data_IF_971499365971
#
_entry.id   IF_971499365971
#
_cell.length_a   1.000
_cell.length_b   1.000
_cell.length_c   1.000
_cell.angle_alpha   90.00
_cell.angle_beta   90.00
_cell.angle_gamma   90.00
#
_symmetry.space_group_name_H-M   'P 1'
#
loop_
_entity.id
_entity.type
_entity.pdbx_description
1 polymer ?
#
# COMPACT_ATOMS: atom_id res chain seq x y z
N UNK A 1 35.97 -8.02 -7.26
CA UNK A 1 34.90 -7.85 -8.29
C UNK A 1 33.38 -7.77 -7.58
N UNK A 2 33.20 -8.76 -7.03
CA UNK A 2 31.60 -9.16 -6.51
C UNK A 2 31.32 -8.20 -5.65
N UNK A 3 32.43 -8.26 -4.49
CA UNK A 3 31.60 -7.43 -3.25
C UNK A 3 31.56 -5.71 -3.68
N UNK A 4 31.98 -5.08 -4.73
CA UNK A 4 31.80 -3.91 -5.68
C UNK A 4 29.96 -3.64 -5.82
N UNK A 5 29.57 -4.93 -6.69
CA UNK A 5 28.42 -4.97 -7.30
C UNK A 5 27.61 -4.92 -6.03
N UNK A 6 27.90 -6.04 -4.96
CA UNK A 6 27.15 -5.92 -4.00
C UNK A 6 26.63 -4.73 -3.06
N UNK A 7 27.77 -4.19 -3.03
CA UNK A 7 27.30 -2.87 -2.32
C UNK A 7 26.67 -1.87 -3.54
N UNK A 8 27.45 -2.00 -4.55
CA UNK A 8 26.11 -1.31 -5.21
C UNK A 8 24.68 -1.57 -5.48
N UNK A 9 24.20 -2.57 -5.38
CA UNK A 9 22.93 -2.78 -5.53
C UNK A 9 22.20 -2.71 -3.78
N UNK A 10 23.13 -2.79 -3.36
CA UNK A 10 22.56 -2.81 -1.84
C UNK A 10 22.26 -1.28 -1.03
N UNK A 11 23.01 -0.16 -1.39
CA UNK A 11 23.42 0.91 -1.61
C UNK A 11 22.07 1.48 -2.63
N UNK A 12 21.87 1.29 -3.95
CA UNK A 12 20.79 1.77 -4.85
C UNK A 12 18.95 1.05 -3.93
N UNK A 13 18.98 -0.21 -3.86
CA UNK A 13 17.85 -0.38 -3.37
C UNK A 13 17.07 -0.43 -2.23
N UNK A 14 18.17 -0.38 -0.90
CA UNK A 14 17.29 -0.55 0.50
C UNK A 14 17.65 0.76 0.75
N UNK A 15 18.09 2.19 0.40
CA UNK A 15 18.53 3.38 0.76
C UNK A 15 17.42 4.60 1.10
N UNK A 16 16.86 4.79 0.16
CA UNK A 16 15.53 5.66 0.02
C UNK A 16 14.95 5.54 -0.31
N UNK A 17 14.48 5.15 -1.09
CA UNK A 17 13.56 4.14 -2.06
C UNK A 17 12.35 4.04 -1.50
N UNK A 18 12.94 2.65 -0.91
CA UNK A 18 11.73 1.85 0.49
C UNK A 18 11.48 2.51 1.40
N UNK A 19 12.02 3.73 1.89
CA UNK A 19 11.50 4.72 3.21
C UNK A 19 10.46 5.69 2.28
N UNK A 20 10.70 6.35 1.30
CA UNK A 20 9.88 6.76 0.45
C UNK A 20 8.65 6.47 0.26
N UNK A 21 9.11 4.86 -0.31
CA UNK A 21 7.84 3.93 -0.31
C UNK A 21 6.85 3.69 0.77
N UNK A 22 7.35 3.24 2.05
CA UNK A 22 6.75 3.20 3.23
C UNK A 22 6.11 4.23 3.65
N UNK A 23 6.41 5.15 3.25
CA UNK A 23 6.41 6.52 3.82
C UNK A 23 4.81 7.08 2.78
N UNK A 24 4.69 6.32 1.64
CA UNK A 24 3.81 6.61 0.61
C UNK A 24 2.29 6.05 0.86
N UNK A 25 2.71 4.45 1.54
CA UNK A 25 2.01 3.38 1.61
C UNK A 25 1.22 3.92 2.88
N UNK A 26 2.04 4.26 4.12
CA UNK A 26 1.44 4.81 5.42
C UNK A 26 0.30 6.00 4.93
N UNK A 27 0.86 7.05 4.34
CA UNK A 27 -0.34 7.92 4.02
C UNK A 27 -1.30 7.54 2.76
N UNK A 28 -0.78 7.07 2.17
CA UNK A 28 -2.30 6.44 1.68
C UNK A 28 -3.07 5.44 2.24
N UNK A 29 -2.80 4.53 3.02
CA UNK A 29 -3.81 3.69 4.04
C UNK A 29 -4.77 4.88 5.16
N UNK A 30 -3.84 5.87 5.92
CA UNK A 30 -4.65 6.51 7.00
C UNK A 30 -5.25 7.46 6.38
N UNK A 31 -4.62 8.12 5.31
CA UNK A 31 -5.19 9.34 4.53
C UNK A 31 -5.96 9.71 3.89
N UNK A 32 -6.17 8.72 2.72
CA UNK A 32 -6.24 8.60 1.22
C UNK A 32 -7.35 7.57 1.93
N UNK A 33 -7.24 6.90 2.04
CA UNK A 33 -8.33 5.27 2.21
C UNK A 33 -8.72 5.93 3.55
N UNK A 34 -8.16 6.21 4.82
CA UNK A 34 -9.36 6.61 5.65
C UNK A 34 -9.05 5.96 6.84
N UNK A 35 -8.36 6.28 8.45
CA UNK A 35 -8.60 5.26 8.97
C UNK A 35 -9.38 4.58 9.93
N UNK A 36 -10.48 5.51 9.68
CA UNK A 36 -12.42 4.79 9.95
C UNK A 36 -12.56 3.16 8.91
N UNK A 37 -12.39 3.68 7.82
CA UNK A 37 -12.13 2.52 7.13
C UNK A 37 -11.37 1.46 7.76
N UNK A 38 -10.01 2.00 7.70
CA UNK A 38 -9.14 0.57 8.07
C UNK A 38 -9.55 -0.07 9.18
N UNK A 39 -9.91 0.79 10.32
CA UNK A 39 -10.08 -0.10 11.57
C UNK A 39 -11.46 -0.44 11.46
N UNK A 40 -12.13 -0.32 10.31
CA UNK A 40 -13.67 -1.20 10.54
C UNK A 40 -13.19 -2.68 10.01
N UNK A 41 -12.37 -2.42 8.54
CA UNK A 41 -11.46 -3.26 7.98
C UNK A 41 -11.23 -4.57 9.09
N UNK A 42 -10.12 -4.34 9.69
CA UNK A 42 -9.43 -4.89 10.88
C UNK A 42 -10.67 -5.43 11.93
N UNK A 43 -11.28 -4.64 12.42
CA UNK A 43 -12.57 -5.20 12.90
C UNK A 43 -13.13 -6.90 12.31
N UNK A 44 -13.45 -6.41 11.10
CA UNK A 44 -14.34 -7.59 10.10
C UNK A 44 -13.06 -8.69 10.03
N UNK A 45 -11.70 -8.73 10.31
CA UNK A 45 -10.72 -9.62 10.77
C UNK A 45 -10.44 -10.58 11.93
N UNK A 46 -10.30 -9.50 12.61
CA UNK A 46 -10.10 -9.77 14.04
C UNK A 46 -11.49 -9.97 15.15
N UNK A 47 -12.30 -9.02 14.74
CA UNK A 47 -13.42 -9.04 15.66
C UNK A 47 -13.49 -8.05 16.88
N UNK A 48 -14.86 -7.55 17.10
CA UNK A 48 -14.79 -6.40 17.95
C UNK A 48 -14.30 -5.78 19.20
N UNK A 49 -14.07 -7.67 20.03
CA UNK A 49 -13.34 -7.44 21.28
C UNK A 49 -12.17 -6.35 21.34
N UNK A 50 -11.16 -7.14 19.99
CA UNK A 50 -9.81 -6.20 19.96
C UNK A 50 -9.28 -5.31 19.98
N UNK A 51 -10.60 -4.48 18.91
CA UNK A 51 -11.05 -3.54 18.40
C UNK A 51 -11.56 -2.59 19.18
N UNK A 52 -12.16 -2.25 19.98
CA UNK A 52 -13.12 -1.86 21.11
C UNK A 52 -12.00 -1.92 22.08
N UNK A 53 -10.79 -2.62 22.03
CA UNK A 53 -9.98 -2.37 23.33
C UNK A 53 -8.91 -1.43 23.78
N UNK A 54 -9.22 -0.68 24.90
CA UNK A 54 -8.52 0.71 24.81
C UNK A 54 -6.89 0.65 24.36
N UNK A 55 -6.60 -0.34 24.33
CA UNK A 55 -5.25 -0.44 23.80
C UNK A 55 -5.01 -0.34 22.20
N UNK A 56 -6.10 -0.78 21.41
CA UNK A 56 -6.13 0.00 20.31
C UNK A 56 -6.05 1.06 19.86
N UNK A 57 -6.57 2.09 20.79
CA UNK A 57 -6.31 3.40 20.65
C UNK A 57 -4.83 3.84 20.27
N UNK A 58 -3.37 3.52 20.72
CA UNK A 58 -2.15 3.29 20.24
C UNK A 58 -2.06 2.86 19.38
N UNK A 59 -2.22 1.69 18.61
CA UNK A 59 -2.65 1.78 17.37
C UNK A 59 -2.93 2.86 16.19
N UNK A 60 -4.04 3.17 16.86
CA UNK A 60 -4.39 4.29 16.18
C UNK A 60 -3.49 5.47 15.93
N UNK A 61 -2.59 5.67 17.22
CA UNK A 61 -1.89 6.63 16.66
C UNK A 61 -0.61 6.99 16.36
N UNK A 62 -0.65 5.49 16.27
CA UNK A 62 0.88 4.77 15.81
C UNK A 62 0.71 5.19 14.19
N UNK A 63 -0.48 4.78 13.42
CA UNK A 63 -0.32 5.01 12.09
C UNK A 63 -0.69 6.52 11.74
N UNK A 64 -1.60 7.13 12.56
CA UNK A 64 -1.75 8.38 12.36
C UNK A 64 -0.18 9.34 12.69
N UNK A 65 0.19 9.41 13.06
CA UNK A 65 1.24 9.99 13.87
C UNK A 65 2.39 9.88 13.83
N UNK A 66 2.79 8.75 14.74
CA UNK A 66 4.36 8.24 15.24
C UNK A 66 5.01 7.53 13.52
N UNK A 67 4.48 6.35 13.02
CA UNK A 67 5.27 5.94 11.95
C UNK A 67 5.25 6.93 10.93
N UNK A 68 4.50 7.67 10.44
CA UNK A 68 4.69 8.90 9.18
C UNK A 68 5.57 9.70 9.75
N UNK A 69 5.72 10.37 10.89
CA UNK A 69 6.92 11.31 11.91
C UNK A 69 8.16 10.88 11.78
N UNK A 70 8.50 9.04 11.84
CA UNK A 70 9.58 8.27 12.29
C UNK A 70 10.18 8.39 10.61
N UNK A 71 9.20 8.09 9.67
CA UNK A 71 10.11 7.76 8.39
C UNK A 71 10.18 9.32 7.78
N UNK A 72 9.31 10.16 8.25
CA UNK A 72 10.11 11.68 7.62
C UNK A 72 11.29 12.36 8.23
N UNK A 73 11.49 11.60 9.77
CA UNK A 73 13.12 11.78 10.61
C UNK A 73 13.83 11.29 9.69
N UNK A 74 13.47 9.84 8.99
CA UNK A 74 14.44 9.42 8.80
C UNK A 74 15.22 9.62 7.30
N UNK A 75 14.24 10.39 6.47
CA UNK A 75 14.72 10.76 5.33
C UNK A 75 14.81 12.13 5.06
N UNK A 76 15.15 12.99 6.27
CA UNK A 76 15.50 13.92 6.81
C UNK A 76 17.25 13.90 6.85
N UNK A 77 17.24 13.19 7.43
CA UNK A 77 18.43 12.90 8.07
C UNK A 77 19.27 12.16 6.92
N UNK A 78 18.82 11.05 6.19
CA UNK A 78 19.44 10.35 4.58
C UNK A 78 19.52 11.34 3.92
N UNK A 79 18.62 13.09 3.34
CA UNK A 79 18.85 14.09 2.78
C UNK A 79 19.70 14.70 3.23
N UNK A 80 20.39 14.90 4.56
CA UNK A 80 21.16 15.68 5.06
C UNK A 80 22.97 15.07 4.90
N UNK A 81 22.69 13.95 5.10
CA UNK A 81 23.94 12.63 4.85
C UNK A 81 24.26 12.00 3.43
N UNK A 82 23.44 13.06 2.89
CA UNK A 82 23.55 12.47 1.51
C UNK A 82 24.94 12.42 0.92
N UNK A 83 25.98 10.90 0.46
CA UNK A 83 27.22 11.13 0.27
C UNK A 83 26.93 9.90 -1.35
N UNK A 84 27.83 10.41 -2.58
CA UNK A 84 27.94 9.21 -3.59
C UNK A 84 28.48 8.20 -2.83
N UNK A 85 27.50 6.65 -3.46
CA UNK A 85 28.31 5.69 -2.87
C UNK A 85 30.25 5.22 -3.10
N UNK A 86 31.07 5.15 -2.16
CA UNK A 86 31.95 4.90 -2.56
C UNK A 86 32.74 3.63 -1.73
N UNK A 87 33.21 2.36 -2.40
CA UNK A 87 33.95 1.54 -2.13
C UNK A 87 35.26 1.17 -2.03
N UNK A 88 36.27 1.49 -1.60
CA UNK A 88 37.56 1.08 -1.64
C UNK A 88 37.91 2.34 -3.40
N UNK A 89 37.20 3.52 -3.23
CA UNK A 89 37.72 4.49 -4.25
C UNK A 89 36.25 4.94 -5.04
N UNK A 90 36.48 5.95 -5.61
CA UNK A 90 35.69 6.31 -6.53
C UNK A 90 34.51 5.47 -7.38
N UNK A 91 33.66 5.46 -7.27
CA UNK A 91 32.59 4.50 -8.60
C UNK A 91 32.72 5.17 -10.07
N UNK A 92 32.72 4.71 -10.98
CA UNK A 92 32.72 5.26 -12.48
C UNK A 92 31.70 5.76 -12.26
N UNK A 93 31.34 6.65 -13.62
CA UNK A 93 30.36 7.34 -14.10
C UNK A 93 28.79 6.28 -14.80
N UNK A 94 29.64 5.65 -15.11
CA UNK A 94 28.88 4.03 -15.95
C UNK A 94 27.70 3.73 -14.67
N UNK A 95 28.23 2.99 -13.50
CA UNK A 95 27.88 2.40 -12.14
C UNK A 95 26.90 3.34 -11.92
N UNK A 96 26.81 4.94 -11.91
CA UNK A 96 25.80 5.38 -11.55
C UNK A 96 24.75 5.41 -12.00
N UNK A 97 24.67 5.82 -13.68
CA UNK A 97 23.96 5.49 -14.45
C UNK A 97 22.78 4.00 -13.85
N UNK A 98 23.67 2.61 -13.45
CA UNK A 98 23.12 1.46 -13.20
C UNK A 98 22.51 1.89 -11.49
N UNK A 99 22.72 1.93 -11.16
CA UNK A 99 22.44 3.01 -9.68
C UNK A 99 21.55 3.76 -9.80
N UNK A 100 21.06 4.46 -10.44
CA UNK A 100 19.82 5.37 -10.77
C UNK A 100 18.63 4.50 -11.78
N UNK A 101 19.42 3.81 -12.56
CA UNK A 101 18.79 2.88 -13.43
C UNK A 101 17.58 1.73 -12.35
N UNK A 102 18.29 1.03 -11.17
CA UNK A 102 17.84 0.03 -10.52
C UNK A 102 16.75 0.89 -9.66
N UNK A 103 17.16 2.03 -9.34
CA UNK A 103 16.19 2.75 -8.43
C UNK A 103 14.82 2.73 -9.33
N UNK A 104 15.02 3.66 -10.55
CA UNK A 104 14.05 3.98 -11.43
C UNK A 104 13.17 2.51 -11.92
N UNK A 105 13.45 1.48 -12.03
CA UNK A 105 13.16 0.38 -12.54
C UNK A 105 11.91 -0.22 -11.52
N UNK A 106 12.44 0.18 -9.94
CA UNK A 106 12.10 -0.49 -9.15
C UNK A 106 10.76 0.52 -8.67
N UNK A 107 10.92 1.77 -9.16
CA UNK A 107 9.55 2.62 -8.77
C UNK A 107 8.81 2.40 -9.94
N UNK A 108 9.34 2.48 -11.60
CA UNK A 108 7.96 2.13 -12.08
C UNK A 108 7.03 2.08 -11.99
N UNK A 109 6.80 1.01 -11.56
CA UNK A 109 5.30 0.21 -11.82
C UNK A 109 4.23 0.93 -11.54
N UNK A 110 4.06 2.04 -10.06
CA UNK A 110 3.28 2.86 -9.60
C UNK A 110 2.81 3.77 -10.39
N UNK A 111 3.94 4.69 -10.95
CA UNK A 111 3.01 5.42 -11.82
C UNK A 111 2.79 5.30 -13.10
N UNK A 112 3.39 3.62 -13.58
CA UNK A 112 3.24 2.82 -15.30
C UNK A 112 1.18 2.76 -14.90
N UNK A 113 1.30 2.25 -13.83
CA UNK A 113 -0.21 1.52 -13.52
C UNK A 113 -0.91 2.86 -13.59
N UNK A 114 -0.50 4.12 -12.67
CA UNK A 114 -1.42 5.07 -12.38
C UNK A 114 -1.72 5.77 -13.85
N UNK A 115 -0.67 5.92 -14.66
CA UNK A 115 -1.27 6.12 -15.81
C UNK A 115 -2.13 5.43 -16.98
N UNK A 116 -1.92 4.37 -17.08
CA UNK A 116 -2.40 2.96 -17.18
C UNK A 116 -3.88 3.65 -17.10
N UNK A 117 -4.42 3.37 -15.37
CA UNK A 117 -5.75 3.90 -15.37
C UNK A 117 -6.19 5.44 -15.62
N UNK A 118 -5.36 6.47 -15.69
CA UNK A 118 -5.86 7.55 -15.81
C UNK A 118 -6.35 7.58 -17.63
N UNK A 119 -5.35 6.76 -18.33
CA UNK A 119 -5.82 6.36 -19.90
C UNK A 119 -7.12 5.96 -20.40
N UNK A 120 -7.12 5.17 -19.25
CA UNK A 120 -8.06 4.20 -20.13
C UNK A 120 -9.86 4.15 -18.91
N UNK A 121 -9.95 5.22 -18.28
CA UNK A 121 -10.97 5.60 -17.12
C UNK A 121 -11.35 6.66 -18.04
N UNK A 122 -12.86 6.59 -18.99
CA UNK A 122 -13.44 7.83 -18.84
C UNK A 122 -13.79 8.85 -17.89
N UNK A 123 -14.26 10.04 -18.53
CA UNK A 123 -14.46 11.31 -17.49
C UNK A 123 -13.45 12.22 -17.11
N UNK A 124 -14.18 13.31 -16.44
CA UNK A 124 -13.34 14.65 -16.25
C UNK A 124 -12.12 14.19 -15.67
N UNK A 125 -11.03 15.17 -15.07
CA UNK A 125 -9.67 14.93 -14.70
C UNK A 125 -10.18 14.86 -12.92
N UNK A 126 -11.18 15.44 -12.54
CA UNK A 126 -11.44 14.93 -11.01
C UNK A 126 -11.90 13.75 -10.95
N UNK A 127 -12.86 13.64 -11.91
CA UNK A 127 -13.69 12.24 -12.02
C UNK A 127 -12.66 10.94 -11.99
N UNK A 128 -11.40 11.15 -12.80
CA UNK A 128 -10.28 10.27 -12.55
C UNK A 128 -9.41 9.93 -11.53
N UNK A 129 -9.52 11.51 -10.87
CA UNK A 129 -8.57 11.49 -9.65
C UNK A 129 -9.23 10.80 -8.38
N UNK A 130 -10.43 10.97 -9.01
CA UNK A 130 -11.36 10.59 -7.67
C UNK A 130 -11.51 8.89 -7.45
N UNK A 131 -11.82 8.57 -9.34
CA UNK A 131 -11.60 7.05 -9.13
C UNK A 131 -10.21 6.04 -8.67
N UNK A 132 -9.19 7.23 -8.93
CA UNK A 132 -7.85 6.59 -8.61
C UNK A 132 -7.81 6.74 -7.26
N UNK A 133 -8.15 7.49 -6.49
CA UNK A 133 -8.12 7.23 -5.10
C UNK A 133 -9.15 6.85 -4.31
N UNK A 134 -9.87 6.23 -4.61
CA UNK A 134 -11.43 5.54 -4.37
C UNK A 134 -10.90 3.83 -4.29
N UNK A 135 -11.27 3.14 -3.29
CA UNK A 135 -11.18 1.76 -3.44
C UNK A 135 -11.60 1.25 -4.62
N UNK A 136 -11.89 0.11 -5.29
CA UNK A 136 -12.44 -0.45 -5.97
C UNK A 136 -13.58 -1.44 -5.47
N UNK A 137 -14.79 -0.95 -6.53
CA UNK A 137 -16.25 -1.52 -5.67
C UNK A 137 -16.11 -2.93 -5.54
N UNK A 138 -15.37 -4.05 -6.33
CA UNK A 138 -15.23 -4.94 -5.46
C UNK A 138 -14.45 -5.55 -5.10
N UNK A 139 -13.55 -4.41 -4.13
CA UNK A 139 -12.68 -4.80 -3.41
C UNK A 139 -13.44 -5.57 -1.66
N UNK A 140 -12.47 -6.93 -1.31
CA UNK A 140 -13.03 -7.13 0.09
C UNK A 140 -12.85 -8.63 -0.44
N UNK A 141 -13.12 -9.02 1.24
CA UNK A 141 -12.77 -10.64 1.12
C UNK A 141 -13.39 -11.19 -0.40
N UNK A 142 -13.14 -12.30 -0.67
CA UNK A 142 -13.06 -13.31 -1.89
C UNK A 142 -14.01 -14.40 -1.58
N UNK A 143 -14.23 -15.14 -0.66
CA UNK A 143 -15.30 -15.57 0.18
C UNK A 143 -16.39 -14.78 0.47
N UNK A 144 -17.97 -15.47 0.10
CA UNK A 144 -18.77 -14.92 -0.04
C UNK A 144 -19.93 -14.25 1.55
N UNK A 145 -19.20 -15.23 2.50
CA UNK A 145 -19.79 -15.31 3.31
C UNK A 145 -19.24 -14.00 4.65
N UNK A 146 -17.88 -14.35 4.20
CA UNK A 146 -17.26 -13.05 4.84
C UNK A 146 -17.02 -11.64 4.45
N UNK A 147 -17.50 -11.72 3.18
CA UNK A 147 -17.59 -10.52 2.29
C UNK A 147 -19.03 -10.18 3.03
N UNK A 148 -20.10 -10.64 3.30
CA UNK A 148 -21.06 -10.49 3.73
C UNK A 148 -21.20 -9.58 5.56
N UNK A 149 -20.14 -10.74 5.88
CA UNK A 149 -19.90 -10.18 7.49
C UNK A 149 -19.11 -8.90 7.49
N UNK A 150 -17.97 -8.54 6.52
CA UNK A 150 -17.23 -7.56 6.59
C UNK A 150 -18.81 -6.12 6.07
N UNK A 151 -19.03 -6.23 5.12
CA UNK A 151 -20.33 -5.31 4.91
C UNK A 151 -20.93 -4.87 6.11
N UNK A 152 -21.82 -5.81 6.37
CA UNK A 152 -22.52 -5.66 7.92
C UNK A 152 -21.79 -4.59 8.81
N UNK A 153 -20.61 -5.11 9.00
CA UNK A 153 -19.18 -4.71 10.19
C UNK A 153 -19.78 -3.03 10.03
N UNK A 154 -19.47 -2.46 8.62
CA UNK A 154 -18.98 -1.32 8.27
C UNK A 154 -20.37 -0.70 8.29
N UNK A 155 -21.54 -1.13 7.45
CA UNK A 155 -22.97 -0.42 8.03
C UNK A 155 -23.19 0.24 9.47
N UNK A 156 -22.97 -1.11 9.79
CA UNK A 156 -23.57 -0.85 11.70
C UNK A 156 -22.71 0.18 12.46
N UNK A 157 -21.62 0.51 11.63
CA UNK A 157 -20.03 1.30 12.20
C UNK A 157 -20.31 2.83 11.25
N UNK A 158 -21.02 3.21 10.31
CA UNK A 158 -21.57 4.17 9.57
C UNK A 158 -20.62 4.49 8.81
N UNK A 159 -19.56 3.03 8.12
CA UNK A 159 -19.23 3.19 6.78
C UNK A 159 -19.18 2.43 5.67
N UNK A 160 -18.54 2.76 4.52
CA UNK A 160 -19.03 1.94 3.36
C UNK A 160 -18.04 0.77 2.40
N UNK A 161 -18.24 -0.03 2.32
CA UNK A 161 -17.08 -1.19 1.65
C UNK A 161 -16.91 -0.74 -0.07
N UNK A 162 -17.82 -0.27 -0.07
CA UNK A 162 -18.32 0.23 -1.95
C UNK A 162 -19.74 0.06 -2.44
N UNK A 163 -19.77 -0.60 -3.09
CA UNK A 163 -21.30 -1.13 -3.78
C UNK A 163 -21.67 -2.70 -2.93
N UNK A 164 -22.46 -3.13 -3.01
CA UNK A 164 -23.17 -4.11 -2.47
C UNK A 164 -23.44 -5.12 -3.35
N UNK A 165 -22.03 -6.08 -3.82
CA UNK A 165 -21.95 -7.23 -5.06
C UNK A 165 -23.06 -8.12 -5.05
N UNK A 166 -23.96 -7.82 -5.90
CA UNK A 166 -25.18 -8.67 -6.45
C UNK A 166 -24.50 -9.85 -7.25
N UNK A 167 -23.85 -10.95 -6.73
CA UNK A 167 -23.58 -11.90 -7.40
C UNK A 167 -24.41 -12.80 -7.47
N UNK A 168 -24.69 -13.63 -8.78
CA UNK A 168 -25.27 -14.39 -9.17
C UNK A 168 -25.36 -15.91 -7.97
N UNK A 169 -26.34 -16.01 -7.47
CA UNK A 169 -26.24 -17.26 -6.53
C UNK A 169 -25.76 -18.49 -7.27
N UNK A 170 -24.62 -18.28 -6.34
CA UNK A 170 -23.72 -19.76 -6.64
C UNK A 170 -23.61 -20.70 -5.38
N UNK A 171 -23.48 -22.03 -6.25
CA UNK A 171 -24.20 -23.15 -5.53
C UNK A 171 -22.81 -23.54 -4.16
N UNK A 172 -23.58 -24.02 -3.06
CA UNK A 172 -22.00 -23.96 -2.17
C UNK A 172 -20.95 -24.83 -2.71
N UNK A 173 -20.96 -25.72 -3.34
CA UNK A 173 -19.47 -26.17 -4.21
C UNK A 173 -18.98 -25.70 -5.06
N UNK A 174 -19.08 -24.40 -5.67
CA UNK A 174 -18.89 -23.19 -6.29
C UNK A 174 -17.85 -22.37 -5.83
N UNK A 175 -18.48 -22.05 -4.74
CA UNK A 175 -17.65 -21.74 -3.72
C UNK A 175 -16.86 -21.86 -3.04
N UNK A 176 -16.36 -23.41 -2.98
CA UNK A 176 -15.41 -24.18 -1.84
C UNK A 176 -14.48 -24.20 -3.32
N UNK A 177 -14.70 -24.42 -4.95
CA UNK A 177 -13.93 -24.98 -5.50
C UNK A 177 -13.26 -23.32 -5.80
N UNK A 178 -13.95 -22.18 -5.81
CA UNK A 178 -12.95 -20.93 -6.19
C UNK A 178 -12.17 -20.44 -5.15
N UNK A 179 -12.65 -20.97 -3.78
CA UNK A 179 -11.82 -20.76 -2.87
C UNK A 179 -10.13 -21.61 -2.76
N UNK A 180 -10.25 -22.93 -4.15
CA UNK A 180 -9.31 -23.29 -3.69
C UNK A 180 -8.18 -23.24 -4.88
N UNK A 181 -8.47 -22.59 -6.19
CA UNK A 181 -8.65 -22.42 -7.31
C UNK A 181 -7.59 -21.45 -7.14
N UNK A 182 -7.24 -20.26 -5.90
CA UNK A 182 -7.08 -19.19 -6.00
C UNK A 182 -5.40 -19.04 -4.80
N UNK A 183 -5.75 -20.55 -3.86
CA UNK A 183 -4.69 -21.06 -3.56
C UNK A 183 -3.56 -22.05 -3.98
#
# INVERSE_FOLDING_TARGET
>A
AGPYWANLVDQSAISLGVVCFALLEAVSIVWVYGVRRFKNDIRSMIGDKWVDHPTFWWWKLQWCFVTPTILVSIILVNCIDWTYPTYNGPYPIWALYIFWGIITISVAPIPVVMLYTAITSSGSFRERLDIMFSPQNSWGPILRSDRDHAWECHEQHGTTMGEKLYLHPLTNEEDQNIAKTVL
#
